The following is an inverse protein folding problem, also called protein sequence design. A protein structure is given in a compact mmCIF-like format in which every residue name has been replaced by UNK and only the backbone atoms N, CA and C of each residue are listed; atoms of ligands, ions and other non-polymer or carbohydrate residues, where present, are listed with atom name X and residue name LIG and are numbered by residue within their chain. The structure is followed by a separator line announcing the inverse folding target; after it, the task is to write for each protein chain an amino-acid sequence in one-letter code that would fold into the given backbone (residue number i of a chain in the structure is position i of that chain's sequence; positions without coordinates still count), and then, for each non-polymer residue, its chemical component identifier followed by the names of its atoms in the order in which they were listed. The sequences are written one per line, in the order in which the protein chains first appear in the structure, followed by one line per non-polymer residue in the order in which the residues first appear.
data_IF_286594721915
#
_entry.id   IF_286594721915
#
_cell.length_a   1.000
_cell.length_b   1.000
_cell.length_c   1.000
_cell.angle_alpha   90.00
_cell.angle_beta   90.00
_cell.angle_gamma   90.00
#
_symmetry.space_group_name_H-M   'P 1'
#
loop_
_entity.id
_entity.type
_entity.pdbx_description
1 polymer ?
#
# COMPACT_ATOMS: atom_id res chain seq x y z
N UNK A 1 -0.14 -1.52 16.08
CA UNK A 1 -0.99 -0.40 16.51
C UNK A 1 -2.43 -0.58 16.59
N UNK A 2 -3.16 -0.83 17.34
CA UNK A 2 -5.06 -0.29 17.54
C UNK A 2 -5.57 0.80 16.36
N UNK A 3 -5.06 1.68 17.06
CA UNK A 3 -5.42 2.86 15.48
C UNK A 3 -5.54 2.31 14.60
N UNK A 4 -4.32 2.28 13.60
CA UNK A 4 -4.01 1.57 12.09
C UNK A 4 -4.79 0.93 11.99
N UNK A 5 -4.81 -0.15 12.69
CA UNK A 5 -6.18 -1.73 12.29
C UNK A 5 -7.45 -0.76 12.14
N UNK A 6 -7.75 0.27 13.09
CA UNK A 6 -9.50 0.72 12.94
C UNK A 6 -9.04 1.79 11.82
N UNK A 7 -8.12 2.36 11.58
CA UNK A 7 -8.28 3.02 10.19
C UNK A 7 -8.32 2.15 9.01
N UNK A 8 -7.33 0.70 9.16
CA UNK A 8 -7.81 -0.20 7.82
C UNK A 8 -9.28 -0.57 8.12
N UNK A 9 -10.45 -0.76 9.28
CA UNK A 9 -11.55 -1.40 9.55
C UNK A 9 -12.50 -0.24 8.84
N UNK A 10 -12.03 0.72 8.72
CA UNK A 10 -12.84 2.03 8.08
C UNK A 10 -12.64 2.46 6.64
N UNK A 11 -11.33 2.08 5.89
CA UNK A 11 -11.49 2.01 4.72
C UNK A 11 -11.98 0.87 3.70
N UNK A 12 -12.15 -0.48 4.44
CA UNK A 12 -12.97 -1.10 3.95
C UNK A 12 -14.55 -1.62 3.67
N UNK A 13 -14.85 -0.61 5.43
CA UNK A 13 -16.25 -0.27 4.83
C UNK A 13 -16.77 1.04 4.12
N UNK A 14 -15.76 1.21 3.43
CA UNK A 14 -15.81 2.69 2.77
C UNK A 14 -16.43 4.14 3.55
N UNK A 15 -15.74 3.85 4.75
CA UNK A 15 -16.17 5.15 5.90
C UNK A 15 -14.75 6.02 5.42
N UNK A 16 -14.43 6.58 4.66
CA UNK A 16 -13.14 6.97 4.64
C UNK A 16 -12.21 8.51 5.06
N UNK A 17 -14.09 9.23 5.56
CA UNK A 17 -13.60 10.25 6.52
C UNK A 17 -13.42 10.16 7.85
N UNK A 18 -14.11 8.76 8.53
CA UNK A 18 -13.40 8.61 10.09
C UNK A 18 -11.85 7.48 9.56
N UNK A 19 -11.54 7.52 8.53
CA UNK A 19 -10.23 6.22 8.30
C UNK A 19 -9.11 7.84 8.42
N UNK A 20 -9.76 8.40 7.45
CA UNK A 20 -8.97 9.72 7.35
C UNK A 20 -8.50 11.00 8.77
N UNK A 21 -9.18 10.62 9.66
CA UNK A 21 -9.20 11.34 11.12
C UNK A 21 -8.17 10.51 11.98
N UNK A 22 -8.50 9.04 12.13
CA UNK A 22 -7.48 8.43 12.34
C UNK A 22 -6.19 8.50 12.63
N UNK A 23 -5.85 8.76 10.61
CA UNK A 23 -4.74 8.94 10.03
C UNK A 23 -3.79 9.96 10.33
N UNK A 24 -4.72 11.45 11.20
CA UNK A 24 -4.24 12.31 11.41
C UNK A 24 -3.84 12.26 12.45
N UNK A 25 -4.53 11.91 13.05
CA UNK A 25 -3.68 11.26 15.07
C UNK A 25 -2.61 10.27 14.82
N UNK A 26 -2.96 9.32 13.98
CA UNK A 26 -1.65 8.66 13.80
C UNK A 26 -0.32 9.04 13.18
N UNK A 27 -0.82 10.21 12.29
CA UNK A 27 0.07 11.49 11.81
C UNK A 27 1.05 12.18 13.09
N UNK A 28 0.60 12.35 13.60
CA UNK A 28 1.16 13.37 15.00
C UNK A 28 1.64 12.44 16.26
N UNK A 29 1.48 10.92 15.99
CA UNK A 29 2.37 10.23 16.90
C UNK A 29 3.32 9.59 16.51
N UNK A 30 3.34 9.70 14.97
CA UNK A 30 4.17 8.78 14.73
C UNK A 30 4.98 9.87 13.21
N UNK A 31 4.80 11.16 13.30
CA UNK A 31 5.60 12.42 12.34
C UNK A 31 6.88 12.19 11.81
N UNK A 32 7.61 11.25 12.36
CA UNK A 32 8.90 10.93 12.16
C UNK A 32 9.01 9.61 11.12
N UNK A 33 8.25 9.12 10.44
CA UNK A 33 7.59 7.50 10.04
C UNK A 33 7.44 8.22 8.97
N UNK A 34 8.09 7.46 7.48
CA UNK A 34 7.83 7.67 6.29
C UNK A 34 6.79 6.93 6.08
N UNK A 35 6.15 5.97 6.28
CA UNK A 35 4.98 5.51 6.32
C UNK A 35 3.62 6.25 6.44
N UNK A 36 3.50 7.18 7.65
CA UNK A 36 2.71 7.73 8.58
C UNK A 36 2.44 9.19 6.88
N UNK A 37 3.67 9.39 6.17
CA UNK A 37 2.77 10.47 5.34
C UNK A 37 2.26 9.92 4.10
N UNK A 38 2.54 8.59 4.26
CA UNK A 38 1.79 7.52 2.72
C UNK A 38 0.85 7.45 3.26
N UNK A 39 0.05 7.43 4.56
CA UNK A 39 -0.82 6.66 5.13
C UNK A 39 -2.12 8.07 4.87
N UNK A 40 -1.42 8.94 5.51
CA UNK A 40 -2.51 10.53 5.91
C UNK A 40 -2.74 10.53 4.46
N UNK A 41 -1.80 10.65 3.11
CA UNK A 41 -1.65 11.50 1.99
C UNK A 41 -2.57 10.45 1.22
N UNK A 42 -3.09 9.11 1.08
CA UNK A 42 -3.64 8.17 1.26
C UNK A 42 -5.16 8.53 1.61
N UNK A 43 -5.23 8.84 2.69
CA UNK A 43 -6.64 9.03 3.45
C UNK A 43 -6.90 10.41 2.67
N UNK A 44 -6.20 11.35 2.19
CA UNK A 44 -6.77 12.49 1.99
C UNK A 44 -7.40 12.36 0.20
N UNK A 45 -6.45 11.39 -0.52
CA UNK A 45 -7.25 10.90 -1.70
C UNK A 45 -8.44 10.51 -1.75
N UNK A 46 -8.83 9.60 -0.72
CA UNK A 46 -10.00 8.52 -0.64
C UNK A 46 -11.32 9.57 -0.30
N UNK A 47 -10.94 11.03 -0.10
CA UNK A 47 -12.12 11.40 0.21
C UNK A 47 -12.08 13.18 -0.30
N UNK A 48 -10.96 13.17 -1.36
CA UNK A 48 -10.97 14.18 -2.35
C UNK A 48 -10.28 15.31 -2.72
N UNK A 49 -9.34 15.46 -0.96
CA UNK A 49 -8.65 16.39 -0.72
C UNK A 49 -7.20 16.23 -1.09
N UNK A 50 -7.21 16.29 -2.50
CA UNK A 50 -6.12 15.85 -3.71
C UNK A 50 -4.90 16.67 -3.00
N UNK A 51 -5.41 18.14 -3.00
CA UNK A 51 -4.22 19.14 -2.95
C UNK A 51 -3.69 18.80 -1.31
N UNK A 52 -4.32 18.51 -0.32
CA UNK A 52 -3.66 18.01 1.14
C UNK A 52 -2.56 16.99 0.21
N UNK A 53 -3.25 15.77 0.07
CA UNK A 53 -2.45 14.45 -0.46
C UNK A 53 -1.06 15.03 -0.73
N UNK A 54 -0.97 15.92 -2.02
CA UNK A 54 0.36 16.62 -3.19
C UNK A 54 1.36 16.99 -1.87
N UNK A 55 0.14 17.66 -1.01
CA UNK A 55 1.23 18.82 -0.01
C UNK A 55 1.83 17.69 0.91
N UNK A 56 1.71 16.53 1.15
CA UNK A 56 2.19 15.37 1.96
C UNK A 56 3.20 14.30 1.30
N UNK A 57 2.90 14.57 0.06
CA UNK A 57 4.47 13.23 -0.79
C UNK A 57 5.24 14.81 -0.68
N UNK A 58 4.92 15.44 -1.37
CA UNK A 58 6.16 16.86 -1.05
C UNK A 58 7.10 17.39 -0.02
N UNK A 59 6.22 17.37 0.56
CA UNK A 59 6.77 17.18 2.33
C UNK A 59 7.67 15.93 2.90
N UNK A 60 6.95 14.86 2.31
CA UNK A 60 7.60 14.08 2.48
C UNK A 60 9.34 13.70 1.82
N UNK A 61 9.36 14.18 0.43
CA UNK A 61 10.31 14.23 -0.39
C UNK A 61 11.33 15.58 -0.25
N UNK A 62 10.96 16.46 0.18
CA UNK A 62 11.66 17.46 1.29
C UNK A 62 12.62 17.26 2.44
N UNK A 63 11.67 16.34 3.20
CA UNK A 63 12.41 15.47 4.41
C UNK A 63 13.37 14.54 4.23
N UNK A 64 12.97 13.77 3.37
CA UNK A 64 14.33 13.01 3.09
C UNK A 64 15.40 13.50 2.34
N UNK A 65 15.55 14.46 1.47
CA UNK A 65 16.44 15.26 0.95
C UNK A 65 17.19 16.43 2.42
N UNK A 66 16.56 16.72 2.95
CA UNK A 66 17.30 17.36 4.01
C UNK A 66 17.56 16.55 5.49
N UNK A 67 17.38 15.28 4.87
CA UNK A 67 17.99 13.97 5.94
C UNK A 67 16.92 14.09 7.29
N UNK A 68 15.96 15.00 7.63
CA UNK A 68 15.08 14.92 8.60
C UNK A 68 14.23 13.46 8.72
N UNK A 69 14.14 12.62 7.68
CA UNK A 69 12.90 11.50 7.61
C UNK A 69 14.25 10.20 6.94
N UNK A 70 13.69 9.17 7.42
CA UNK A 70 14.58 7.79 6.68
C UNK A 70 13.40 7.35 6.13
N UNK A 71 14.08 6.65 4.81
CA UNK A 71 13.04 5.58 4.08
C UNK A 71 13.71 4.37 3.87
N UNK A 72 13.32 3.13 3.47
CA UNK A 72 14.36 2.78 2.74
C UNK A 72 13.99 2.32 1.09
N UNK A 73 14.76 2.37 0.26
CA UNK A 73 14.52 1.67 -1.23
C UNK A 73 13.15 1.80 -1.94
N UNK A 74 12.52 0.48 -1.07
CA UNK A 74 11.82 0.18 -1.56
C UNK A 74 10.24 0.74 -1.35
N UNK A 75 10.56 1.46 -0.04
CA UNK A 75 9.19 2.73 0.40
C UNK A 75 9.05 3.93 -0.36
N UNK A 76 10.55 4.00 -0.86
CA UNK A 76 10.54 5.61 -1.97
C UNK A 76 9.99 4.98 -2.97
N UNK A 77 10.19 3.88 -4.06
CA UNK A 77 9.61 3.17 -5.04
C UNK A 77 8.02 3.78 -4.66
N UNK A 78 7.34 2.94 -3.95
CA UNK A 78 6.04 2.80 -3.52
C UNK A 78 5.14 4.17 -3.46
N UNK A 79 5.90 5.37 -2.62
CA UNK A 79 5.82 6.51 -2.31
C UNK A 79 5.95 7.22 -3.61
N UNK A 80 6.63 7.20 -4.49
CA UNK A 80 6.62 8.03 -6.19
C UNK A 80 6.19 7.08 -7.01
N UNK A 81 5.42 5.94 -6.35
CA UNK A 81 4.26 5.70 -7.49
C UNK A 81 3.21 6.12 -7.14
N UNK A 82 2.68 6.34 -5.44
CA UNK A 82 1.76 6.91 -5.18
C UNK A 82 1.39 8.17 -6.05
N UNK A 83 2.28 9.17 -5.91
CA UNK A 83 2.68 10.40 -6.66
C UNK A 83 2.21 10.68 -7.80
N UNK A 84 2.90 9.92 -8.75
CA UNK A 84 2.61 9.55 -9.85
C UNK A 84 1.17 9.01 -10.22
N UNK A 85 0.79 8.09 -9.73
CA UNK A 85 -0.65 8.50 -9.64
C UNK A 85 -1.47 9.31 -9.62
N UNK A 86 -1.31 9.56 -8.35
CA UNK A 86 -2.19 11.20 -8.16
C UNK A 86 -1.82 12.40 -9.34
N UNK A 87 -0.80 12.36 -9.83
CA UNK A 87 -0.46 13.51 -10.86
C UNK A 87 -0.81 13.30 -12.35
N UNK A 88 -1.40 11.46 -12.62
CA UNK A 88 -1.51 10.96 -13.42
C UNK A 88 -3.27 11.09 -13.63
N UNK A 89 -3.72 10.79 -12.51
CA UNK A 89 -5.46 10.57 -12.71
C UNK A 89 -6.36 12.71 -11.91
N UNK A 90 -5.36 13.11 -11.20
CA UNK A 90 -5.32 14.50 -10.65
C UNK A 90 -4.99 15.77 -11.10
N UNK A 91 -3.60 15.73 -11.67
CA UNK A 91 -3.03 16.69 -12.35
C UNK A 91 -3.11 17.77 -12.83
N UNK A 92 -4.15 17.48 -13.50
CA UNK A 92 -5.29 18.69 -14.19
C UNK A 92 -5.84 19.62 -13.26
N UNK A 93 -5.78 19.18 -11.75
CA UNK A 93 -6.66 20.13 -11.07
C UNK A 93 -5.66 20.98 -9.86
N UNK A 94 -4.29 19.85 -10.12
CA UNK A 94 -3.30 20.45 -8.88
C UNK A 94 -2.11 21.09 -9.57
N UNK A 95 -1.80 20.91 -10.87
CA UNK A 95 -0.63 21.60 -11.53
C UNK A 95 -1.23 22.51 -12.67
N UNK A 96 -0.69 23.82 -13.17
CA UNK A 96 -0.17 24.18 -14.40
C UNK A 96 0.08 23.24 -15.46
N UNK A 97 -0.52 23.41 -16.30
CA UNK A 97 -0.05 22.51 -18.15
C UNK A 97 1.44 22.50 -17.87
N UNK A 98 1.95 23.45 -18.02
CA UNK A 98 3.40 23.73 -18.22
C UNK A 98 4.42 22.78 -16.64
N UNK A 99 3.66 22.64 -15.77
CA UNK A 99 4.50 21.95 -14.61
C UNK A 99 4.03 20.32 -15.13
N UNK A 100 3.13 19.76 -15.07
CA UNK A 100 2.71 18.51 -15.85
C UNK A 100 3.37 18.01 -16.59
N UNK A 101 3.98 18.52 -17.80
CA UNK A 101 5.29 18.06 -18.97
C UNK A 101 6.58 17.50 -18.27
N UNK A 102 6.62 18.13 -16.72
CA UNK A 102 7.52 18.01 -16.56
C UNK A 102 7.90 17.06 -14.96
N UNK A 103 6.88 15.88 -15.05
CA UNK A 103 6.61 15.32 -13.37
C UNK A 103 5.84 14.11 -14.13
N UNK A 104 5.03 14.02 -15.52
CA UNK A 104 4.95 12.75 -15.62
C UNK A 104 6.29 11.72 -16.10
N UNK A 105 6.72 10.86 -14.85
CA UNK A 105 6.90 9.83 -14.70
C UNK A 105 6.55 8.82 -15.45
N UNK A 106 7.27 8.47 -17.10
CA UNK A 106 6.99 7.29 -17.71
C UNK A 106 6.57 5.92 -16.53
N UNK A 107 5.43 5.78 -15.50
CA UNK A 107 5.55 4.56 -15.17
C UNK A 107 5.28 3.43 -16.33
N UNK A 108 5.88 2.36 -16.80
CA UNK A 108 5.42 1.69 -17.63
C UNK A 108 4.44 0.72 -17.27
N UNK A 109 3.84 0.63 -15.88
CA UNK A 109 3.37 -0.22 -15.69
C UNK A 109 1.87 -0.16 -15.84
N UNK A 110 1.42 -1.35 -16.53
CA UNK A 110 -0.02 -1.76 -17.01
C UNK A 110 -0.63 -2.67 -16.31
N UNK A 111 -1.77 -3.33 -15.11
CA UNK A 111 -2.12 -3.80 -14.79
C UNK A 111 -2.86 -4.32 -13.38
N UNK A 112 -2.89 -4.46 -12.70
CA UNK A 112 -3.38 -5.00 -11.26
C UNK A 112 -1.96 -4.51 -9.79
N UNK A 113 -2.49 -3.79 -9.55
CA UNK A 113 -1.17 -3.60 -8.75
C UNK A 113 -2.05 -4.10 -7.33
N UNK A 114 -0.80 -4.49 -6.29
CA UNK A 114 -1.49 -4.98 -4.80
C UNK A 114 -0.56 -4.16 -4.01
N UNK A 115 -1.49 -3.85 -2.80
CA UNK A 115 -1.05 -2.84 -2.13
C UNK A 115 -0.77 -3.19 -0.41
N UNK A 116 0.43 -3.87 0.27
CA UNK A 116 -0.05 -4.81 1.53
C UNK A 116 0.54 -4.08 2.61
N UNK A 117 -0.51 -3.65 3.49
CA UNK A 117 0.23 -2.62 4.81
C UNK A 117 -0.22 -4.06 6.18
N UNK A 118 0.75 -3.12 6.99
CA UNK A 118 0.65 -4.23 8.28
C UNK A 118 -0.09 -3.13 9.19
N UNK A 119 -0.83 -3.15 10.29
CA UNK A 119 -0.51 -2.66 11.36
C UNK A 119 0.40 -2.35 12.74
N UNK A 120 1.33 -3.46 12.81
CA UNK A 120 2.24 -3.90 14.04
C UNK A 120 3.36 -4.33 13.64
N UNK A 121 4.55 -3.68 13.82
CA UNK A 121 5.40 -3.92 12.97
C UNK A 121 6.48 -5.23 13.82
N UNK A 122 5.94 -5.67 14.37
CA UNK A 122 6.18 -7.12 15.09
C UNK A 122 5.98 -8.04 14.68
N UNK A 123 4.81 -7.88 13.63
CA UNK A 123 4.21 -8.93 12.85
C UNK A 123 5.33 -9.55 11.74
N UNK A 124 5.41 -10.91 12.14
CA UNK A 124 6.10 -11.73 10.95
C UNK A 124 5.27 -12.65 10.82
N UNK A 125 4.95 -12.72 8.89
CA UNK A 125 4.69 -13.45 7.82
C UNK A 125 5.13 -13.50 6.64
N UNK A 126 4.85 -14.84 5.83
CA UNK A 126 5.08 -14.48 4.39
C UNK A 126 3.68 -14.17 3.44
N UNK A 127 3.60 -13.42 2.32
CA UNK A 127 2.61 -13.49 1.91
C UNK A 127 2.99 -14.51 0.11
N UNK A 128 2.09 -15.14 -0.54
CA UNK A 128 2.42 -16.18 -1.23
C UNK A 128 1.10 -15.74 -2.74
N UNK A 129 1.96 -15.79 -3.43
CA UNK A 129 1.59 -14.89 -5.11
C UNK A 129 1.18 -16.16 -5.98
N UNK A 130 0.37 -16.96 -6.58
CA UNK A 130 -0.51 -17.89 -6.81
C UNK A 130 -0.31 -17.25 -8.09
N UNK A 131 0.10 -17.54 -9.69
CA UNK A 131 -0.12 -17.15 -10.46
C UNK A 131 -1.59 -18.09 -11.45
N UNK A 132 -1.95 -17.75 -12.50
CA UNK A 132 -2.94 -18.74 -13.13
C UNK A 132 -2.43 -19.98 -13.53
N UNK A 133 -1.27 -20.10 -14.08
CA UNK A 133 -0.35 -21.58 -14.45
C UNK A 133 -0.05 -21.88 -13.35
N UNK A 134 -0.10 -21.80 -11.27
CA UNK A 134 0.00 -22.37 -10.27
C UNK A 134 1.60 -22.15 -9.82
N UNK A 135 1.88 -21.52 -11.07
CA UNK A 135 3.40 -21.23 -10.28
C UNK A 135 3.20 -20.44 -9.16
N UNK A 136 4.37 -19.71 -8.13
CA UNK A 136 4.25 -18.88 -7.11
C UNK A 136 5.50 -17.96 -6.71
N UNK A 137 5.11 -16.92 -6.27
CA UNK A 137 6.22 -16.43 -5.51
C UNK A 137 6.10 -15.82 -4.18
N UNK A 138 6.98 -15.84 -3.44
CA UNK A 138 6.94 -15.48 -2.10
C UNK A 138 7.63 -14.37 -1.64
N UNK A 139 6.77 -13.40 -0.91
CA UNK A 139 7.43 -12.20 0.53
C UNK A 139 7.80 -12.93 1.13
N UNK A 140 8.48 -13.05 2.06
CA UNK A 140 8.77 -13.08 3.46
C UNK A 140 9.32 -11.75 4.11
N UNK A 141 8.79 -11.25 5.29
CA UNK A 141 8.42 -10.84 6.20
C UNK A 141 8.69 -11.11 7.61
N UNK A 142 10.19 -11.60 8.25
CA UNK A 142 10.33 -12.26 8.77
C UNK A 142 11.80 -12.17 9.24
N UNK A 143 12.30 -12.12 10.97
CA UNK A 143 13.70 -11.74 11.23
C UNK A 143 14.64 -13.69 11.21
N UNK A 144 14.00 -14.02 10.53
CA UNK A 144 14.57 -15.33 9.79
C UNK A 144 15.11 -14.64 8.45
N UNK A 145 14.28 -13.98 7.91
CA UNK A 145 14.96 -14.01 6.82
C UNK A 145 15.60 -13.02 6.45
N UNK A 146 15.37 -11.82 7.11
CA UNK A 146 16.20 -10.36 6.80
C UNK A 146 16.25 -10.03 7.95
N UNK A 147 17.32 -9.71 8.95
CA UNK A 147 17.26 -9.12 10.54
C UNK A 147 17.87 -7.60 10.23
N UNK A 148 18.58 -7.74 9.41
CA UNK A 148 18.57 -6.35 8.71
C UNK A 148 17.91 -5.61 8.15
N UNK A 149 17.51 -5.60 7.08
CA UNK A 149 16.30 -5.12 6.95
C UNK A 149 15.08 -4.68 7.21
N UNK A 150 14.35 -5.86 7.86
CA UNK A 150 13.86 -5.57 9.13
C UNK A 150 13.68 -4.73 10.13
N UNK A 151 15.20 -4.81 10.85
CA UNK A 151 15.68 -3.45 11.99
C UNK A 151 15.32 -2.58 11.10
N UNK A 152 15.74 -2.10 9.61
CA UNK A 152 15.80 -1.00 9.09
C UNK A 152 14.27 -0.01 8.76
N UNK A 153 13.59 -1.32 8.25
CA UNK A 153 11.68 -0.92 8.05
C UNK A 153 11.03 -0.66 9.90
N UNK A 154 11.72 -1.03 10.24
CA UNK A 154 11.10 -0.76 12.15
C UNK A 154 12.11 0.47 12.39
N UNK A 155 13.37 0.74 11.97
CA UNK A 155 13.40 2.33 12.05
C UNK A 155 12.81 3.79 11.15
N UNK A 156 12.80 3.41 9.96
CA UNK A 156 11.91 3.87 9.15
C UNK A 156 10.42 3.73 9.49
N UNK A 157 9.98 3.09 10.06
CA UNK A 157 8.46 2.67 10.00
C UNK A 157 7.19 1.98 9.04
N UNK A 158 8.63 1.26 8.39
CA UNK A 158 7.85 1.04 6.43
C UNK A 158 7.49 -0.16 7.03
N UNK A 159 5.63 -0.78 6.77
CA UNK A 159 4.88 -0.93 7.36
C UNK A 159 3.83 -1.39 5.96
N UNK A 160 4.86 -1.64 4.79
CA UNK A 160 3.86 -1.34 3.30
C UNK A 160 4.83 -2.55 2.61
N UNK A 161 3.84 -3.15 1.63
CA UNK A 161 5.05 -4.33 0.45
C UNK A 161 3.72 -4.06 -1.04
N UNK A 162 4.54 -3.87 -2.15
CA UNK A 162 3.86 -3.73 -3.13
C UNK A 162 4.13 -5.28 -4.04
N UNK A 163 2.90 -5.58 -4.88
CA UNK A 163 3.15 -6.79 -5.90
C UNK A 163 2.11 -6.17 -7.26
N UNK A 164 3.06 -6.39 -8.38
CA UNK A 164 2.77 -5.85 -9.50
C UNK A 164 2.27 -6.96 -10.32
N UNK A 165 0.86 -7.32 -10.83
CA UNK A 165 0.42 -8.48 -11.43
C UNK A 165 -0.09 -7.70 -12.74
N UNK A 166 0.94 -7.76 -14.26
CA UNK A 166 1.52 -7.32 -15.17
C UNK A 166 0.16 -7.97 -16.05
N UNK A 167 0.16 -7.70 -17.34
CA UNK A 167 -0.59 -8.67 -18.25
C UNK A 167 0.20 -9.67 -18.80
N UNK A 168 1.13 -9.90 -18.57
CA UNK A 168 1.62 -11.28 -18.99
C UNK A 168 0.88 -12.73 -18.56
N UNK A 169 0.05 -13.13 -17.98
CA UNK A 169 -0.34 -13.84 -17.35
C UNK A 169 -1.60 -13.98 -17.25
N UNK A 170 -2.69 -13.65 -17.72
CA UNK A 170 -4.18 -13.43 -17.87
C UNK A 170 -5.06 -14.67 -17.09
N UNK A 171 -5.67 -13.97 -16.06
CA UNK A 171 -6.45 -15.66 -15.31
C UNK A 171 -6.82 -14.92 -13.75
N UNK A 172 -7.20 -16.20 -12.89
CA UNK A 172 -7.48 -15.73 -11.26
C UNK A 172 -6.00 -16.12 -10.21
N UNK A 173 -5.50 -14.78 -10.30
CA UNK A 173 -4.29 -15.15 -9.16
C UNK A 173 -5.18 -15.46 -7.62
N UNK A 174 -4.38 -16.21 -6.77
CA UNK A 174 -4.80 -16.37 -5.07
C UNK A 174 -3.63 -15.84 -4.95
N UNK A 175 -3.82 -14.83 -3.85
CA UNK A 175 -3.14 -14.34 -2.65
C UNK A 175 -3.56 -15.17 -1.47
N UNK A 176 -2.12 -15.64 -0.82
CA UNK A 176 -2.12 -16.46 0.42
C UNK A 176 -1.19 -15.42 1.48
N UNK A 177 -1.91 -16.04 2.55
CA UNK A 177 -0.77 -15.38 3.78
C UNK A 177 -0.64 -16.23 5.08
N UNK A 178 1.00 -16.93 5.10
CA UNK A 178 1.37 -17.83 6.21
C UNK A 178 1.65 -16.61 7.37
N UNK A 179 0.81 -16.80 8.81
CA UNK A 179 1.61 -16.30 9.90
C UNK A 179 2.22 -16.75 10.37
N UNK A 180 3.47 -16.09 10.81
CA UNK A 180 4.00 -16.38 11.99
C UNK A 180 4.10 -16.50 13.36
N UNK A 181 4.10 -14.82 13.68
CA UNK A 181 3.11 -14.24 14.90
C UNK A 181 3.32 -12.75 15.14
N UNK A 182 3.44 -12.42 16.47
CA UNK A 182 3.88 -11.01 16.36
C UNK A 182 4.62 -11.09 18.06
N UNK A 183 5.47 -10.23 18.04
CA UNK A 183 6.08 -9.97 19.28
C UNK A 183 5.13 -8.81 20.50
N UNK A 184 3.82 -8.37 19.95
CA UNK A 184 3.38 -7.03 20.36
C UNK A 184 1.76 -7.70 21.12
N UNK A 185 1.52 -7.03 21.63
CA UNK A 185 -0.14 -7.22 22.59
C UNK A 185 -0.89 -6.99 21.48
N UNK A 186 -1.02 -6.64 20.53
CA UNK A 186 -1.96 -5.74 19.54
C UNK A 186 -1.96 -6.66 18.62
N UNK A 187 -3.24 -7.39 18.24
CA UNK A 187 -3.61 -8.43 17.10
C UNK A 187 -3.03 -7.73 15.93
N UNK A 188 -2.39 -8.47 14.87
CA UNK A 188 -2.03 -8.10 13.56
C UNK A 188 -3.15 -7.97 12.50
N UNK A 189 -3.15 -7.27 11.72
CA UNK A 189 -4.02 -6.60 10.88
C UNK A 189 -3.34 -6.44 9.73
N UNK A 190 -3.52 -7.12 8.62
CA UNK A 190 -3.10 -6.93 6.75
C UNK A 190 -4.06 -6.36 6.15
N UNK A 191 -3.85 -5.47 5.68
CA UNK A 191 -4.57 -4.81 4.75
C UNK A 191 -3.87 -4.87 3.48
N UNK A 192 -5.01 -5.08 2.89
CA UNK A 192 -4.75 -5.47 0.81
C UNK A 192 -5.32 -4.38 0.11
N UNK A 193 -5.09 -3.15 -0.53
CA UNK A 193 -5.31 -2.18 -1.56
C UNK A 193 -5.33 -3.56 -2.62
N UNK A 194 -6.39 -2.88 -3.45
CA UNK A 194 -6.10 -3.64 -4.81
C UNK A 194 -6.67 -2.76 -5.93
N UNK A 195 -5.85 -1.84 -6.71
CA UNK A 195 -6.06 -1.43 -7.62
C UNK A 195 -6.33 -2.32 -9.10
N UNK A 196 -6.81 -2.04 -9.58
CA UNK A 196 -7.65 -2.59 -11.27
C UNK A 196 -7.14 -1.08 -11.89
N UNK A 197 -6.70 -1.60 -12.98
CA UNK A 197 -6.38 -0.52 -14.35
C UNK A 197 -5.65 0.49 -13.54
N UNK A 198 -4.56 -0.07 -12.80
CA UNK A 198 -3.80 1.00 -12.43
C UNK A 198 -3.44 2.56 -13.25
N UNK A 199 -3.38 3.41 -12.76
CA UNK A 199 -2.73 4.75 -14.07
C UNK A 199 -3.76 5.30 -15.20
N UNK A 200 -4.64 4.47 -14.98
CA UNK A 200 -5.78 4.75 -16.72
C UNK A 200 -6.94 5.73 -15.47
N UNK A 201 -7.43 6.30 -16.18
CA UNK A 201 -8.73 7.09 -16.25
C UNK A 201 -10.30 5.88 -15.68
N UNK A 202 -10.05 4.83 -15.90
CA UNK A 202 -10.92 3.65 -14.90
C UNK A 202 -10.59 2.43 -14.63
N UNK A 203 -9.55 3.54 -13.53
CA UNK A 203 -8.59 2.77 -12.28
C UNK A 203 -9.76 3.12 -11.20
N UNK A 204 -9.81 1.51 -10.68
CA UNK A 204 -10.72 1.50 -9.98
C UNK A 204 -10.23 0.90 -8.33
N UNK A 205 -10.60 1.17 -7.18
CA UNK A 205 -9.52 0.01 -5.92
C UNK A 205 -10.88 -0.29 -5.13
N UNK A 206 -10.52 -1.63 -4.56
CA UNK A 206 -10.95 -2.38 -3.15
C UNK A 206 -9.66 -2.83 -2.50
N UNK A 207 -10.55 -2.34 -0.88
CA UNK A 207 -9.68 -2.73 0.42
C UNK A 207 -10.33 -3.97 1.21
N UNK A 208 -9.45 -4.71 1.49
CA UNK A 208 -9.90 -5.77 2.01
C UNK A 208 -9.02 -6.10 3.63
N UNK A 209 -9.60 -6.40 4.98
CA UNK A 209 -8.88 -6.36 5.83
C UNK A 209 -8.68 -7.55 6.07
N UNK A 210 -8.04 -8.43 7.03
CA UNK A 210 -7.34 -9.80 7.53
C UNK A 210 -7.00 -9.65 8.49
N UNK A 211 -7.45 -10.13 9.90
CA UNK A 211 -7.12 -10.37 10.99
C UNK A 211 -6.39 -11.39 10.84
N UNK A 212 -5.26 -11.91 11.26
CA UNK A 212 -3.91 -12.65 11.39
C UNK A 212 -4.02 -13.42 12.80
N UNK A 213 -4.56 -14.47 12.80
CA UNK A 213 -4.75 -15.32 13.99
C UNK A 213 -4.36 -16.90 14.53
N UNK A 214 -4.48 -17.47 13.13
CA UNK A 214 -3.41 -18.85 13.18
C UNK A 214 -2.45 -18.70 12.60
N UNK A 215 -1.70 -19.82 13.52
CA UNK A 215 0.12 -19.53 12.73
C UNK A 215 0.48 -20.53 12.54
N UNK A 216 1.18 -20.39 11.29
CA UNK A 216 2.38 -21.21 10.91
C UNK A 216 0.89 -22.33 9.32
N UNK A 217 -0.18 -21.67 9.25
CA UNK A 217 -1.31 -22.16 8.34
C UNK A 217 -1.04 -21.42 7.15
N UNK A 218 -0.70 -21.93 6.07
CA UNK A 218 -1.25 -21.25 4.60
C UNK A 218 -2.74 -20.83 4.46
N UNK A 219 -3.18 -19.88 4.42
CA UNK A 219 -4.61 -19.10 4.42
C UNK A 219 -4.65 -18.57 3.38
N UNK A 220 -5.49 -18.99 2.15
CA UNK A 220 -5.95 -17.97 1.21
C UNK A 220 -6.67 -16.85 1.42
N UNK A 221 -5.64 -15.60 1.44
CA UNK A 221 -6.72 -14.46 1.89
C UNK A 221 -7.97 -14.20 0.74
N UNK A 222 -7.31 -14.18 -0.32
CA UNK A 222 -8.42 -13.65 -1.65
C UNK A 222 -8.06 -14.07 -3.28
N UNK A 223 -9.08 -13.77 -3.75
CA UNK A 223 -8.29 -13.93 -5.44
C UNK A 223 -8.50 -12.78 -6.17
N UNK A 224 -7.93 -12.36 -7.09
CA UNK A 224 -8.09 -11.53 -7.97
C UNK A 224 -7.94 -12.03 -9.54
N UNK A 225 -8.74 -11.40 -10.40
CA UNK A 225 -8.79 -11.73 -12.28
C UNK A 225 -8.12 -10.03 -12.46
N UNK A 226 -6.97 -10.47 -13.40
CA UNK A 226 -6.76 -9.44 -14.46
C UNK A 226 -7.17 -9.57 -15.62
N UNK A 227 -8.23 -10.77 -16.04
CA UNK A 227 -8.77 -10.87 -17.21
C UNK A 227 -9.56 -10.03 -17.29
N UNK A 228 -10.00 -9.52 -18.48
CA UNK A 228 -11.36 -8.72 -18.85
C UNK A 228 -12.33 -9.28 -18.55
N UNK A 229 -13.56 -9.19 -17.28
CA UNK A 229 -14.96 -9.09 -17.46
C UNK A 229 -15.29 -8.82 -18.64
N UNK A 230 -15.91 -9.65 -19.65
CA UNK A 230 -16.65 -10.06 -20.75
C UNK A 230 -18.26 -9.76 -20.20
N UNK A 231 -18.58 -9.09 -19.47
CA UNK A 231 -20.05 -8.74 -19.46
C UNK A 231 -20.85 -9.11 -20.60
N UNK A 232 -21.39 -10.25 -20.87
CA UNK A 232 -22.34 -10.63 -21.78
C UNK A 232 -23.85 -10.40 -21.30
N UNK A 233 -24.24 -8.73 -22.16
CA UNK A 233 -25.55 -8.58 -22.00
C UNK A 233 -26.75 -9.42 -22.31
#
# INVERSE_FOLDING_TARGET
MALKALAYLYQEKGSFKKASELYKELFILRANYAQSYMDLANSYREIGENQRAAAMYARYGYLLQEGFLRAEDDQNIIMERELNNLIALKGKDLLRKKELKNLVLDDEFNGTRLVFEWNDSEAEFELQFVNPEENYFKSEHSLFADAEGLKNKKISGFSSEEYLIDESIKGVWKVNAKYFGNKSLTPTYLKATIYHNYGSASQRKETKVFKLSLKNVNQQLFTVSNALSIVSN
#
